data_IF_576259316513
#
_entry.id   IF_576259316513
#
_cell.length_a   1.000
_cell.length_b   1.000
_cell.length_c   1.000
_cell.angle_alpha   90.00
_cell.angle_beta   90.00
_cell.angle_gamma   90.00
#
_symmetry.space_group_name_H-M   'P 1'
#
loop_
_entity.id
_entity.type
_entity.pdbx_description
1 polymer ?
#
# COMPACT_ATOMS: atom_id res chain seq x y z
N UNK A 1 -18.92 0.70 14.21
CA UNK A 1 -17.69 -0.20 14.28
C UNK A 1 -17.94 -0.96 15.54
N UNK A 2 -18.65 -2.19 15.71
CA UNK A 2 -18.45 -3.25 16.72
C UNK A 2 -17.95 -4.70 16.09
N UNK A 3 -17.32 -5.22 16.07
CA UNK A 3 -16.92 -6.22 16.38
C UNK A 3 -17.98 -7.48 17.18
N UNK A 4 -18.44 -8.65 16.91
CA UNK A 4 -19.19 -9.80 18.32
C UNK A 4 -17.83 -9.96 18.82
N UNK A 5 -17.83 -10.34 20.44
CA UNK A 5 -17.53 -10.47 21.43
C UNK A 5 -16.63 -11.68 20.82
N UNK A 6 -17.24 -12.87 20.49
CA UNK A 6 -16.40 -14.20 19.86
C UNK A 6 -14.91 -13.58 19.13
N UNK A 7 -15.69 -12.83 18.06
CA UNK A 7 -14.63 -12.72 17.30
C UNK A 7 -13.78 -11.78 17.32
N UNK A 8 -14.05 -10.71 17.99
CA UNK A 8 -13.08 -9.87 18.61
C UNK A 8 -11.98 -10.38 19.69
N UNK A 9 -12.42 -11.37 20.64
CA UNK A 9 -11.49 -12.60 21.19
C UNK A 9 -10.45 -13.13 20.39
N UNK A 10 -10.96 -13.99 19.38
CA UNK A 10 -10.26 -14.70 18.57
C UNK A 10 -9.40 -13.66 18.02
N UNK A 11 -9.40 -12.78 17.45
CA UNK A 11 -8.14 -12.32 16.59
C UNK A 11 -7.36 -11.53 17.71
N UNK A 12 -7.78 -10.88 18.67
CA UNK A 12 -6.90 -10.72 19.92
C UNK A 12 -5.57 -12.04 20.50
N UNK A 13 -6.72 -13.13 20.67
CA UNK A 13 -5.82 -14.62 21.05
C UNK A 13 -4.66 -14.56 20.18
N UNK A 14 -4.52 -14.64 18.91
CA UNK A 14 -3.71 -14.74 17.37
C UNK A 14 -2.58 -14.10 17.39
N UNK A 15 -2.86 -12.86 18.40
CA UNK A 15 -1.55 -12.13 18.93
C UNK A 15 -0.96 -11.67 20.02
N UNK A 16 -0.73 -13.02 20.94
CA UNK A 16 -0.77 -12.97 22.49
C UNK A 16 0.73 -11.85 22.62
N UNK A 17 1.59 -11.83 21.78
CA UNK A 17 3.02 -10.63 22.04
C UNK A 17 2.27 -8.82 21.99
N UNK A 18 1.21 -8.66 21.26
CA UNK A 18 0.99 -7.65 20.95
C UNK A 18 -0.09 -7.03 22.52
N UNK A 19 -0.51 -8.05 23.26
CA UNK A 19 -1.53 -7.14 24.34
C UNK A 19 -0.15 -6.36 25.04
N UNK A 20 0.77 -5.92 24.58
CA UNK A 20 1.23 -4.73 24.81
C UNK A 20 1.34 -3.45 24.01
N UNK A 21 0.45 -3.65 23.24
CA UNK A 21 0.51 -2.72 22.23
C UNK A 21 -0.48 -1.48 21.99
N UNK A 22 0.05 -0.47 22.02
CA UNK A 22 -1.03 1.39 22.10
C UNK A 22 -2.27 0.80 21.48
N UNK A 23 -3.06 1.55 22.24
CA UNK A 23 -4.46 1.58 22.27
C UNK A 23 -5.23 1.72 20.95
N UNK A 24 -5.54 0.21 20.26
CA UNK A 24 -6.61 0.35 19.00
C UNK A 24 -7.15 1.40 18.55
N UNK A 25 -8.27 1.80 19.38
CA UNK A 25 -9.22 2.63 19.14
C UNK A 25 -8.55 4.09 18.53
N UNK A 26 -6.85 4.41 18.83
CA UNK A 26 -6.81 5.62 18.27
C UNK A 26 -6.52 5.36 17.33
N UNK A 27 -5.87 4.45 16.52
CA UNK A 27 -5.38 3.87 15.20
C UNK A 27 -6.72 3.81 14.44
N UNK A 28 -8.18 3.37 15.09
CA UNK A 28 -9.70 3.06 14.44
C UNK A 28 -9.62 4.92 14.54
N UNK A 29 -9.71 6.22 15.24
CA UNK A 29 -9.55 7.14 15.08
C UNK A 29 -9.26 7.69 14.30
N UNK A 30 -7.45 7.92 14.57
CA UNK A 30 -6.97 8.18 13.02
C UNK A 30 -7.36 8.12 11.63
N UNK A 31 -7.63 6.92 11.64
CA UNK A 31 -7.78 6.65 10.65
C UNK A 31 -9.45 7.22 9.63
N UNK A 32 -10.00 7.66 10.58
CA UNK A 32 -11.51 8.33 10.61
C UNK A 32 -11.48 9.64 10.23
N UNK A 33 -10.59 10.26 11.16
CA UNK A 33 -9.64 11.40 10.84
C UNK A 33 -9.38 11.43 9.77
N UNK A 34 -8.86 10.72 8.72
CA UNK A 34 -8.08 10.89 7.59
C UNK A 34 -9.15 10.88 6.60
N UNK A 35 -10.42 10.63 7.15
CA UNK A 35 -11.34 10.33 5.76
C UNK A 35 -11.95 8.87 5.20
N UNK A 36 -11.20 8.38 6.63
CA UNK A 36 -11.83 6.32 5.84
C UNK A 36 -13.08 6.34 6.35
N UNK A 37 -13.94 5.51 5.96
CA UNK A 37 -15.52 4.61 6.35
C UNK A 37 -15.00 3.28 7.21
N UNK A 38 -15.71 3.52 8.13
CA UNK A 38 -16.30 2.09 8.61
C UNK A 38 -15.88 0.44 8.32
N UNK A 39 -16.36 0.72 6.95
CA UNK A 39 -15.75 -0.29 6.06
C UNK A 39 -14.44 -0.44 5.27
N UNK A 40 -14.31 0.56 4.98
CA UNK A 40 -12.32 0.57 4.63
C UNK A 40 -11.83 -0.20 5.83
N UNK A 41 -11.88 0.52 7.15
CA UNK A 41 -11.36 -0.16 8.43
C UNK A 41 -11.71 -1.34 8.61
N UNK A 42 -12.69 -1.73 8.85
CA UNK A 42 -12.98 -3.18 8.97
C UNK A 42 -12.39 -4.10 7.97
N UNK A 43 -12.53 -4.18 6.45
CA UNK A 43 -11.98 -4.70 5.61
C UNK A 43 -10.15 -4.90 5.84
N UNK A 44 -9.58 -3.42 6.27
CA UNK A 44 -8.31 -3.47 6.71
C UNK A 44 -7.96 -4.24 7.75
N UNK A 45 -8.74 -3.99 9.33
CA UNK A 45 -8.54 -4.87 10.05
C UNK A 45 -9.10 -6.48 9.88
N UNK A 46 -9.79 -6.73 9.15
CA UNK A 46 -9.62 -8.17 8.69
C UNK A 46 -8.98 -8.66 8.12
N UNK A 47 -8.19 -8.14 6.81
CA UNK A 47 -7.01 -8.74 6.51
C UNK A 47 -6.08 -8.69 6.81
N UNK A 48 -5.32 -7.84 7.99
CA UNK A 48 -4.09 -7.45 8.88
C UNK A 48 -4.76 -6.65 10.35
N UNK A 49 -4.88 -7.30 10.87
CA UNK A 49 -5.58 -6.67 12.29
C UNK A 49 -4.41 -5.87 13.33
N UNK A 50 -3.04 -6.47 12.40
CA UNK A 50 -1.80 -5.85 13.32
C UNK A 50 -1.97 -4.38 12.91
N UNK A 51 -2.63 -4.23 12.33
CA UNK A 51 -2.46 -2.13 11.81
C UNK A 51 -3.10 -1.77 13.29
N UNK A 52 -3.67 -2.23 13.58
CA UNK A 52 -4.58 -1.50 14.93
C UNK A 52 -3.87 -1.50 16.16
N UNK A 53 -2.47 -2.38 16.19
CA UNK A 53 -1.11 -1.88 16.93
C UNK A 53 -0.41 -1.21 17.09
N UNK A 54 -0.35 -0.52 15.63
CA UNK A 54 1.11 0.28 14.95
C UNK A 54 0.60 1.42 15.55
N UNK A 55 1.70 2.42 15.29
CA UNK A 55 1.79 3.89 16.49
C UNK A 55 1.38 4.46 14.82
N UNK A 56 -0.07 5.22 15.09
CA UNK A 56 -0.90 5.97 14.09
C UNK A 56 0.56 7.35 13.38
N UNK A 57 0.94 8.17 14.50
CA UNK A 57 2.04 8.74 13.96
C UNK A 57 3.46 8.66 13.42
N UNK A 58 3.71 7.28 14.08
CA UNK A 58 5.26 7.29 13.64
C UNK A 58 4.72 6.50 12.48
N UNK A 59 4.35 5.41 12.30
CA UNK A 59 4.10 4.42 11.31
C UNK A 59 3.07 4.16 9.93
N UNK A 60 2.10 4.72 10.49
CA UNK A 60 1.11 4.79 9.69
C UNK A 60 1.01 6.07 8.87
N UNK A 61 1.20 6.89 9.34
CA UNK A 61 1.08 8.43 8.85
C UNK A 61 1.77 8.92 7.81
N UNK A 62 3.04 8.18 8.09
CA UNK A 62 3.78 8.62 7.10
C UNK A 62 3.88 7.59 5.62
N UNK A 63 3.66 6.53 5.96
CA UNK A 63 3.15 5.61 4.95
C UNK A 63 1.69 6.10 3.65
N UNK A 64 0.57 6.93 4.40
CA UNK A 64 -0.35 7.11 4.21
C UNK A 64 -0.28 8.24 3.07
N UNK A 65 0.17 9.06 3.63
CA UNK A 65 1.12 10.53 3.20
C UNK A 65 2.02 10.09 2.06
N UNK A 66 2.45 9.19 1.98
CA UNK A 66 3.09 8.58 0.44
C UNK A 66 2.57 8.34 -0.51
N UNK A 67 1.18 7.50 -0.36
CA UNK A 67 0.07 7.22 -1.03
C UNK A 67 -0.57 8.40 -1.32
N UNK A 68 -0.46 9.51 -0.17
CA UNK A 68 -1.62 10.64 -0.81
C UNK A 68 -0.47 11.77 -1.92
N UNK A 69 0.77 11.56 -1.67
CA UNK A 69 2.03 12.61 -2.64
C UNK A 69 1.82 11.76 -3.99
N UNK A 70 1.38 10.50 -3.97
CA UNK A 70 1.30 9.46 -4.87
C UNK A 70 0.02 10.00 -5.93
N UNK A 71 -0.93 10.83 -5.24
CA UNK A 71 -1.65 11.35 -6.02
C UNK A 71 -3.56 10.38 -5.54
N UNK A 72 -3.09 9.36 -4.46
CA UNK A 72 -4.34 8.62 -3.82
C UNK A 72 -5.16 9.38 -2.45
N UNK A 73 -5.91 10.46 -3.05
CA UNK A 73 -6.66 11.03 -1.68
C UNK A 73 -8.10 10.26 -1.21
N UNK A 74 -8.61 9.95 -0.46
CA UNK A 74 -9.91 9.76 0.43
C UNK A 74 -11.04 9.99 -0.96
N UNK A 75 -11.88 9.19 -1.23
CA UNK A 75 -12.24 8.02 -1.08
C UNK A 75 -11.31 6.86 -1.12
N UNK A 76 -10.47 6.65 -2.49
CA UNK A 76 -9.41 5.85 -3.42
C UNK A 76 -8.42 5.69 -2.26
N UNK A 77 -7.63 5.88 -1.67
CA UNK A 77 -6.65 6.05 -0.45
C UNK A 77 -7.19 4.35 -0.08
N UNK A 78 -8.62 4.77 1.04
CA UNK A 78 -9.32 3.77 1.67
C UNK A 78 -9.98 2.67 1.11
N UNK A 79 -10.04 2.79 -0.31
CA UNK A 79 -10.11 1.42 -1.06
C UNK A 79 -9.02 0.64 -1.39
N UNK A 80 -7.73 1.29 -1.74
CA UNK A 80 -7.00 0.77 -1.72
C UNK A 80 -6.51 0.20 -0.72
N UNK A 81 -6.39 0.71 0.30
CA UNK A 81 -5.76 -0.03 1.87
C UNK A 81 -6.60 -1.34 2.54
N UNK A 82 -8.01 -1.18 2.51
CA UNK A 82 -9.23 -2.12 2.08
C UNK A 82 -8.71 -3.11 1.26
N UNK A 83 -8.28 -3.06 0.56
CA UNK A 83 -7.81 -4.23 0.09
C UNK A 83 -6.18 -4.82 -0.05
N UNK A 84 -5.21 -3.76 0.53
CA UNK A 84 -3.95 -4.42 -0.01
C UNK A 84 -3.40 -4.07 1.43
N UNK A 85 -3.98 -4.02 2.93
CA UNK A 85 -3.78 -3.82 3.60
C UNK A 85 -2.23 -4.29 3.94
N UNK A 86 -1.85 -4.88 4.16
CA UNK A 86 -0.15 -5.84 4.09
C UNK A 86 0.99 -4.16 3.67
N UNK A 87 0.78 -3.44 2.93
CA UNK A 87 1.34 -2.50 2.48
C UNK A 87 1.57 -1.35 3.74
N UNK A 88 0.79 -1.34 4.70
CA UNK A 88 1.08 -0.65 5.46
C UNK A 88 1.61 -1.03 6.90
N UNK A 89 2.28 -2.54 6.72
CA UNK A 89 2.90 -3.88 7.38
C UNK A 89 4.27 -3.34 6.91
N UNK A 90 4.86 -3.10 6.12
CA UNK A 90 6.07 -2.81 4.70
C UNK A 90 6.71 -1.50 5.20
N UNK A 91 7.91 -2.00 5.37
CA UNK A 91 9.05 -0.97 5.47
C UNK A 91 8.79 0.64 4.63
N UNK A 92 8.14 1.79 4.63
CA UNK A 92 8.16 2.59 3.80
C UNK A 92 9.42 2.96 2.72
N UNK A 93 10.91 2.96 3.84
CA UNK A 93 12.32 3.47 3.24
C UNK A 93 12.17 1.65 2.11
N UNK A 94 12.72 0.93 2.57
CA UNK A 94 13.06 0.01 2.19
C UNK A 94 12.25 -1.58 0.90
N UNK A 95 10.80 -0.76 1.32
CA UNK A 95 9.84 -1.70 0.32
C UNK A 95 9.45 -0.36 -0.82
N UNK A 96 8.28 0.01 0.35
CA UNK A 96 7.47 1.30 -0.12
C UNK A 96 8.15 1.44 -1.52
N UNK A 97 8.70 2.58 -1.59
CA UNK A 97 9.88 3.52 -1.99
C UNK A 97 10.13 2.90 -3.31
N UNK A 98 11.21 1.72 -2.94
CA UNK A 98 12.10 1.11 -3.61
C UNK A 98 10.88 0.66 -5.12
N UNK A 99 10.11 0.01 -4.18
CA UNK A 99 9.06 -0.79 -4.76
C UNK A 99 8.14 0.55 -6.05
N UNK A 100 7.87 1.34 -5.78
CA UNK A 100 7.21 2.51 -6.58
C UNK A 100 8.29 2.79 -7.87
N UNK A 101 9.69 3.26 -7.14
CA UNK A 101 10.73 3.76 -8.07
C UNK A 101 10.45 3.00 -9.46
N UNK A 102 10.80 1.35 -8.72
CA UNK A 102 11.04 0.44 -10.02
C UNK A 102 9.98 0.61 -10.87
N UNK A 103 8.31 0.61 -10.51
CA UNK A 103 7.35 0.67 -11.62
C UNK A 103 7.26 1.63 -12.24
N UNK A 104 7.71 3.14 -11.47
CA UNK A 104 7.62 4.50 -12.49
C UNK A 104 8.79 4.23 -13.54
N UNK A 105 9.73 3.96 -13.31
CA UNK A 105 10.87 3.72 -14.45
C UNK A 105 10.18 2.78 -15.78
N UNK A 106 9.71 2.08 -15.49
CA UNK A 106 8.88 1.24 -16.33
C UNK A 106 7.78 2.15 -16.89
N UNK A 107 7.14 3.00 -16.57
CA UNK A 107 5.99 3.24 -16.81
C UNK A 107 6.22 4.61 -17.25
N UNK A 108 5.80 4.59 -18.82
CA UNK A 108 5.76 5.81 -19.71
C UNK A 108 4.64 6.81 -19.73
N UNK A 109 5.09 7.87 -19.39
CA UNK A 109 4.00 8.97 -19.61
C UNK A 109 2.55 8.82 -18.82
N UNK A 110 2.80 8.12 -17.05
CA UNK A 110 1.91 8.12 -15.73
C UNK A 110 1.55 9.50 -15.65
N UNK A 111 0.97 10.39 -16.24
CA UNK A 111 0.99 11.43 -15.04
C UNK A 111 0.31 12.29 -13.95
N UNK A 112 -0.34 10.71 -13.72
CA UNK A 112 -1.46 11.16 -12.71
C UNK A 112 -1.45 9.53 -11.80
N UNK A 113 -0.25 8.62 -12.26
CA UNK A 113 0.41 7.77 -11.59
C UNK A 113 -1.35 6.32 -10.97
N UNK A 114 -1.37 6.52 -12.40
CA UNK A 114 -3.11 5.84 -12.78
C UNK A 114 -2.79 4.48 -13.30
N UNK A 115 -1.45 4.23 -13.65
CA UNK A 115 -1.25 3.14 -14.33
C UNK A 115 -0.63 2.21 -13.22
N UNK A 116 0.44 3.75 -12.22
CA UNK A 116 1.08 3.36 -11.18
C UNK A 116 0.62 2.14 -9.85
N UNK A 117 -0.92 2.79 -9.81
CA UNK A 117 -1.86 1.95 -9.00
C UNK A 117 -1.95 0.57 -9.62
N UNK A 118 -2.59 0.57 -10.83
CA UNK A 118 -3.07 -0.53 -11.47
C UNK A 118 -1.89 -1.84 -11.20
N UNK A 119 -0.55 -1.25 -11.54
CA UNK A 119 0.36 -2.42 -11.24
C UNK A 119 0.64 -2.80 -9.63
N UNK A 120 0.90 -1.59 -8.98
CA UNK A 120 0.81 -2.03 -7.70
C UNK A 120 -0.41 -2.90 -6.81
N UNK A 121 -1.40 -2.52 -7.35
CA UNK A 121 -2.51 -3.89 -6.89
C UNK A 121 -2.77 -5.14 -7.68
N UNK A 122 -1.63 -5.41 -8.44
CA UNK A 122 -1.13 -6.58 -9.02
C UNK A 122 0.46 -7.27 -8.69
N UNK A 123 1.19 -6.43 -8.45
CA UNK A 123 2.78 -7.02 -8.04
C UNK A 123 3.27 -6.57 -6.24
N UNK A 124 2.39 -5.73 -5.86
CA UNK A 124 2.74 -5.57 -4.28
C UNK A 124 2.70 -6.89 -3.87
N UNK A 125 2.15 -8.07 -3.85
CA UNK A 125 2.28 -9.48 -3.50
C UNK A 125 3.44 -9.81 -3.27
N UNK A 126 4.30 -9.65 -4.40
CA UNK A 126 5.73 -10.03 -5.08
C UNK A 126 6.94 -8.83 -4.16
N UNK A 127 8.02 -9.56 -4.47
CA UNK A 127 9.03 -9.38 -3.46
C UNK A 127 9.71 -8.21 -4.84
N UNK A 128 10.19 -7.16 -4.82
CA UNK A 128 11.13 -6.75 -5.42
C UNK A 128 11.73 -7.05 -6.27
N UNK A 129 12.82 -8.35 -5.46
CA UNK A 129 13.56 -9.13 -6.44
C UNK A 129 12.61 -9.41 -7.93
N UNK A 130 11.72 -10.31 -7.43
CA UNK A 130 10.64 -10.73 -9.17
C UNK A 130 10.14 -9.95 -9.28
N UNK A 131 9.73 -8.47 -9.11
CA UNK A 131 9.44 -7.28 -10.39
C UNK A 131 10.95 -7.23 -10.66
N UNK A 132 11.70 -6.71 -10.50
CA UNK A 132 13.18 -6.78 -11.02
C UNK A 132 12.89 -7.46 -12.11
N UNK A 133 12.97 -9.25 -11.90
CA UNK A 133 13.36 -10.15 -12.94
C UNK A 133 12.18 -10.01 -14.16
N UNK A 134 11.41 -9.67 -13.51
CA UNK A 134 9.94 -9.66 -14.73
C UNK A 134 10.47 -8.55 -15.65
N UNK A 135 10.27 -7.33 -15.05
CA UNK A 135 10.76 -5.61 -15.96
C UNK A 135 12.46 -6.39 -16.92
N UNK A 136 13.63 -6.88 -16.17
CA UNK A 136 14.53 -7.23 -17.05
C UNK A 136 14.18 -8.41 -18.22
N UNK A 137 13.41 -9.47 -18.33
CA UNK A 137 12.79 -10.15 -18.81
C UNK A 137 12.21 -9.50 -19.86
N UNK A 138 10.58 -8.89 -19.64
CA UNK A 138 10.15 -8.31 -20.24
C UNK A 138 11.50 -7.37 -21.43
N UNK A 139 11.73 -6.61 -20.85
CA UNK A 139 13.09 -5.90 -21.75
C UNK A 139 13.73 -6.74 -22.54
N UNK A 140 14.56 -8.03 -22.04
CA UNK A 140 14.55 -8.91 -23.07
C UNK A 140 13.87 -9.28 -24.26
N UNK A 141 12.77 -9.09 -23.88
CA UNK A 141 11.61 -9.51 -24.91
C UNK A 141 11.21 -8.29 -26.24
N UNK A 142 11.50 -7.14 -26.05
CA UNK A 142 11.93 -5.63 -26.23
C UNK A 142 10.51 -5.42 -25.89
N UNK A 143 9.48 -5.37 -25.28
CA UNK A 143 8.39 -4.96 -24.38
C UNK A 143 9.19 -3.97 -23.20
N UNK A 144 9.67 -2.93 -24.15
CA UNK A 144 9.82 -1.78 -23.10
C UNK A 144 9.34 -0.14 -23.15
N UNK A 145 8.95 0.62 -22.23
CA UNK A 145 7.96 1.32 -22.89
C UNK A 145 9.39 2.60 -23.27
N UNK A 146 9.16 2.80 -24.51
CA UNK A 146 10.33 3.58 -25.49
C UNK A 146 9.43 5.27 -24.47
N UNK A 147 10.72 5.74 -24.67
CA UNK A 147 10.84 7.94 -24.83
C UNK A 147 11.18 7.76 -26.19
N UNK A 148 10.13 7.79 -26.89
CA UNK A 148 10.69 9.17 -28.18
C UNK A 148 11.60 8.01 -29.23
N UNK A 149 11.37 7.20 -30.32
CA UNK A 149 11.95 7.74 -31.43
C UNK A 149 11.86 8.70 -31.99
N UNK A 150 12.69 9.88 -32.12
CA UNK A 150 12.76 10.88 -32.94
C UNK A 150 13.49 11.37 -33.10
N UNK A 151 14.97 11.35 -33.17
CA UNK A 151 15.71 12.13 -34.17
C UNK A 151 16.17 11.77 -35.14
N UNK A 152 15.60 11.83 -36.20
CA UNK A 152 15.35 11.68 -37.65
C UNK A 152 16.00 13.12 -39.00
N UNK A 153 17.06 13.50 -39.29
CA UNK A 153 17.00 14.65 -40.20
C UNK A 153 18.12 15.87 -39.38
N UNK A 154 18.99 15.92 -40.41
CA UNK A 154 19.87 16.61 -41.35
C UNK A 154 20.60 16.39 -42.10
#
# INVERSE_FOLDING_TARGET
>A
MTFSEPKAISISNSFPSRKNLKNPQSVVHFLIQLGFSDAHILSSVWLKPEILFSYADKTLKPKLQFFQDLGLNCPDLGNFISTHSHVLLDSLERTLIPCVDIIKKTLVNDKNNRDLFLVLRRSYSDSISRLKCNIAFLESCGIVGLPDAFEEGT
#
